data_IF_987636133306
#
_entry.id   IF_987636133306
#
_cell.length_a   1.000
_cell.length_b   1.000
_cell.length_c   1.000
_cell.angle_alpha   90.00
_cell.angle_beta   90.00
_cell.angle_gamma   90.00
#
_symmetry.space_group_name_H-M   'P 1'
#
loop_
_entity.id
_entity.type
_entity.pdbx_description
1 polymer ?
#
# COMPACT_ATOMS: atom_id res chain seq x y z
N UNK A 1 18.80 -25.88 14.09
CA UNK A 1 18.00 -25.17 14.67
C UNK A 1 17.84 -23.97 12.70
N UNK A 2 16.54 -24.63 12.25
CA UNK A 2 16.83 -23.96 10.80
C UNK A 2 16.02 -23.14 11.37
N UNK A 3 16.25 -22.11 11.22
CA UNK A 3 15.49 -20.48 10.88
C UNK A 3 14.79 -20.79 9.42
N UNK A 4 13.09 -20.58 10.14
CA UNK A 4 11.82 -20.80 9.16
C UNK A 4 12.56 -19.50 7.76
N UNK A 5 12.44 -20.57 6.78
CA UNK A 5 13.07 -19.50 5.57
C UNK A 5 12.19 -18.18 5.36
N UNK A 6 12.30 -17.16 4.90
CA UNK A 6 11.56 -15.84 5.09
C UNK A 6 10.41 -16.53 4.06
N UNK A 7 9.32 -16.00 4.96
CA UNK A 7 8.15 -16.34 4.35
C UNK A 7 7.69 -15.94 3.23
N UNK A 8 7.61 -17.20 2.12
CA UNK A 8 7.11 -17.61 1.18
C UNK A 8 6.61 -15.74 0.11
N UNK A 9 8.07 -15.24 -0.33
CA UNK A 9 8.26 -13.76 -0.59
C UNK A 9 6.61 -13.41 -1.47
N UNK A 10 5.41 -12.62 -0.75
CA UNK A 10 4.30 -12.44 -1.50
C UNK A 10 5.36 -11.63 -3.00
N UNK A 11 5.04 -12.17 -3.87
CA UNK A 11 5.43 -11.26 -5.02
C UNK A 11 4.36 -10.38 -5.02
N UNK A 12 4.65 -9.16 -4.15
CA UNK A 12 3.64 -8.10 -4.18
C UNK A 12 3.38 -7.38 -5.83
N UNK A 13 4.30 -7.82 -6.81
CA UNK A 13 4.13 -7.07 -8.15
C UNK A 13 5.78 -6.18 -8.24
N UNK A 14 6.06 -6.52 -9.33
CA UNK A 14 7.24 -5.85 -10.01
C UNK A 14 7.20 -4.46 -9.89
N UNK A 15 6.13 -3.75 -9.66
CA UNK A 15 6.27 -2.34 -8.78
C UNK A 15 6.08 -1.74 -7.55
N UNK A 16 4.79 -2.80 -6.75
CA UNK A 16 4.69 -2.77 -5.27
C UNK A 16 5.92 -3.36 -4.16
N UNK A 17 6.52 -3.95 -4.98
CA UNK A 17 7.28 -4.71 -4.26
C UNK A 17 8.16 -3.56 -3.81
N UNK A 18 8.76 -2.84 -3.96
CA UNK A 18 9.45 -2.29 -4.27
C UNK A 18 9.35 -1.21 -2.87
N UNK A 19 8.22 -0.12 -2.93
CA UNK A 19 7.10 0.54 -1.73
C UNK A 19 7.20 -0.15 -0.67
N UNK A 20 6.37 -1.48 -1.35
CA UNK A 20 6.48 -2.94 0.30
C UNK A 20 8.08 -2.43 1.27
N UNK A 21 8.44 -3.14 0.11
CA UNK A 21 10.51 -3.30 1.21
C UNK A 21 10.81 -2.25 1.85
N UNK A 22 10.67 -0.84 1.42
CA UNK A 22 11.00 0.56 2.01
C UNK A 22 10.24 0.89 2.93
N UNK A 23 8.65 0.67 2.98
CA UNK A 23 7.96 0.58 3.90
C UNK A 23 8.40 -0.45 5.41
N UNK A 24 8.09 -1.60 4.64
CA UNK A 24 9.09 -2.91 6.04
C UNK A 24 10.26 -2.02 6.79
N UNK A 25 11.08 -1.27 5.67
CA UNK A 25 12.70 -1.15 6.24
C UNK A 25 12.60 0.19 7.43
N UNK A 26 11.07 0.81 7.16
CA UNK A 26 10.82 2.17 7.86
C UNK A 26 11.46 3.49 7.28
N UNK A 27 11.49 3.30 6.52
CA UNK A 27 12.46 4.54 5.64
C UNK A 27 11.19 5.71 5.85
N UNK A 28 12.20 7.31 6.34
CA UNK A 28 11.15 8.29 6.11
C UNK A 28 10.70 9.29 4.85
N UNK A 29 9.78 9.58 5.14
CA UNK A 29 9.02 10.45 3.74
C UNK A 29 7.69 9.80 4.01
N UNK A 30 7.09 8.29 4.18
CA UNK A 30 5.80 7.69 3.93
C UNK A 30 5.15 8.68 4.52
N UNK A 31 3.48 8.42 3.85
CA UNK A 31 2.87 9.32 4.42
C UNK A 31 1.97 8.27 5.70
N UNK A 32 1.87 8.77 6.57
CA UNK A 32 1.60 8.23 8.28
C UNK A 32 -0.07 8.37 8.47
N UNK A 33 -0.69 9.91 7.93
CA UNK A 33 -2.01 10.31 8.00
C UNK A 33 -3.49 9.19 7.19
N UNK A 34 -3.01 9.25 5.85
CA UNK A 34 -3.64 8.61 5.14
C UNK A 34 -3.09 7.29 3.99
N UNK A 35 -1.97 7.04 4.18
CA UNK A 35 -0.66 6.28 3.40
C UNK A 35 -1.28 4.51 3.99
N UNK A 36 -0.26 3.91 4.08
CA UNK A 36 0.03 2.36 4.18
C UNK A 36 0.50 1.97 4.94
N UNK A 37 0.07 1.46 6.45
CA UNK A 37 1.04 1.05 7.74
C UNK A 37 1.14 -0.38 7.51
N UNK A 38 2.54 -0.85 7.72
CA UNK A 38 3.27 -2.12 8.00
C UNK A 38 2.96 -2.47 9.34
N UNK A 39 2.27 -3.46 9.86
CA UNK A 39 2.47 -4.44 11.17
C UNK A 39 3.42 -5.33 11.50
N UNK A 40 4.39 -5.12 11.40
CA UNK A 40 5.60 -6.35 11.57
C UNK A 40 4.86 -7.47 12.58
N UNK A 41 4.47 -7.22 13.47
CA UNK A 41 3.97 -8.58 14.36
C UNK A 41 2.81 -9.32 13.79
N UNK A 42 1.97 -8.88 12.83
CA UNK A 42 0.80 -9.49 12.06
C UNK A 42 0.81 -9.51 10.71
N UNK A 43 2.31 -9.24 10.44
CA UNK A 43 2.99 -9.24 9.08
C UNK A 43 2.12 -8.52 8.07
N UNK A 44 1.07 -7.56 8.31
CA UNK A 44 -0.57 -7.32 7.28
C UNK A 44 -0.03 -5.71 7.31
N UNK A 45 -0.53 -4.99 6.09
CA UNK A 45 -0.35 -3.71 5.93
C UNK A 45 -2.18 -3.56 6.42
N UNK A 46 -2.23 -2.20 6.58
CA UNK A 46 -3.30 -1.36 7.12
C UNK A 46 -3.39 0.09 6.83
N UNK A 47 -4.67 0.71 6.42
CA UNK A 47 -4.84 1.75 5.75
C UNK A 47 -6.49 2.58 6.60
N UNK A 48 -6.20 3.35 7.60
CA UNK A 48 -7.51 3.72 8.05
C UNK A 48 -7.46 2.75 9.11
N UNK A 49 -8.90 2.23 9.01
CA UNK A 49 -9.56 1.52 9.73
C UNK A 49 -9.61 0.03 8.98
N UNK A 50 -9.22 -0.32 7.67
CA UNK A 50 -8.94 -1.37 6.82
C UNK A 50 -7.61 -2.08 6.54
N UNK A 51 -7.77 -3.20 6.76
CA UNK A 51 -6.90 -3.82 5.94
C UNK A 51 -6.15 -4.27 4.67
N UNK A 52 -5.17 -3.84 4.18
CA UNK A 52 -4.54 -4.03 2.75
C UNK A 52 -3.57 -4.91 2.63
N UNK A 53 -3.79 -5.90 1.40
CA UNK A 53 -3.05 -6.90 0.99
C UNK A 53 -2.87 -6.54 -0.05
N UNK A 54 -1.67 -6.61 -0.50
CA UNK A 54 -0.93 -6.25 -1.98
C UNK A 54 0.02 -7.76 -2.27
N UNK A 55 -0.70 -8.19 -3.59
CA UNK A 55 -0.37 -9.44 -4.46
C UNK A 55 0.10 -9.75 -6.19
N UNK A 56 0.92 -9.35 -6.59
CA UNK A 56 0.98 -9.05 -8.10
C UNK A 56 0.58 -8.00 -8.39
N UNK A 57 0.69 -6.85 -7.95
CA UNK A 57 0.33 -5.84 -8.32
C UNK A 57 -1.12 -5.30 -8.25
N UNK A 58 -1.48 -5.99 -7.59
CA UNK A 58 -2.59 -6.03 -7.29
C UNK A 58 -3.45 -5.73 -5.73
N UNK A 59 -4.08 -4.35 -5.58
CA UNK A 59 -4.04 -4.36 -4.03
C UNK A 59 -5.62 -4.38 -3.39
N UNK A 60 -5.93 -5.46 -2.66
CA UNK A 60 -6.88 -5.43 -2.27
C UNK A 60 -6.74 -4.88 -0.81
N UNK A 61 -8.48 -3.93 -0.36
CA UNK A 61 -8.56 -3.25 0.75
C UNK A 61 -10.07 -3.13 1.35
N UNK A 62 -10.05 -3.58 2.64
CA UNK A 62 -11.32 -3.38 3.09
C UNK A 62 -12.46 -4.48 3.13
N UNK A 63 -13.45 -4.03 2.18
CA UNK A 63 -14.34 -5.20 1.78
C UNK A 63 -13.83 -6.09 0.46
N UNK A 64 -12.84 -6.80 -0.32
CA UNK A 64 -12.52 -7.09 -1.17
C UNK A 64 -12.26 -5.65 -2.66
N UNK A 65 -12.08 -4.65 -1.80
CA UNK A 65 -12.03 -4.00 -3.23
C UNK A 65 -10.26 -4.34 -4.12
N UNK A 66 -10.32 -5.17 -4.84
CA UNK A 66 -8.98 -4.98 -5.82
C UNK A 66 -8.94 -3.85 -6.59
N UNK A 67 -7.52 -3.18 -6.71
CA UNK A 67 -7.34 -2.04 -7.21
C UNK A 67 -5.66 -2.50 -8.23
N UNK A 68 -5.44 -2.37 -9.11
CA UNK A 68 -3.86 -2.51 -9.42
C UNK A 68 -3.36 -1.34 -8.88
N UNK A 69 -2.27 -1.95 -9.08
CA UNK A 69 -1.35 -1.12 -8.01
C UNK A 69 -0.45 -0.68 -9.45
N UNK A 70 -0.93 1.18 -9.98
CA UNK A 70 0.12 1.48 -10.94
C UNK A 70 1.30 2.46 -10.36
N UNK A 71 2.44 2.62 -11.05
CA UNK A 71 3.03 3.58 -10.32
C UNK A 71 2.85 4.98 -9.47
N UNK A 72 1.46 5.56 -10.20
CA UNK A 72 1.18 6.88 -10.15
C UNK A 72 0.29 6.39 -8.42
N UNK A 73 -0.26 5.44 -8.56
CA UNK A 73 -1.50 5.04 -7.38
C UNK A 73 -0.40 4.47 -6.26
N UNK A 74 0.78 4.11 -6.36
CA UNK A 74 1.73 3.72 -5.48
C UNK A 74 2.03 4.74 -4.37
N UNK A 75 2.88 5.56 -5.65
CA UNK A 75 3.14 7.40 -4.84
C UNK A 75 2.15 7.67 -4.14
N UNK A 76 0.53 7.69 -4.53
CA UNK A 76 -0.18 8.44 -3.70
C UNK A 76 -0.45 7.56 -2.41
N UNK A 77 -0.25 6.10 -2.21
CA UNK A 77 -0.76 5.61 -1.11
C UNK A 77 0.49 4.99 0.01
N UNK A 78 1.46 5.15 -0.83
CA UNK A 78 2.93 5.47 0.11
C UNK A 78 3.60 6.60 0.40
N UNK A 79 3.53 7.39 -0.49
CA UNK A 79 4.52 8.84 -0.31
C UNK A 79 3.66 10.03 0.31
N UNK A 80 4.47 10.66 1.26
CA UNK A 80 3.66 12.11 1.43
C UNK A 80 3.67 13.05 0.61
N UNK A 81 4.37 13.06 -0.50
CA UNK A 81 4.78 13.73 -1.46
C UNK A 81 4.85 12.91 -2.96
N UNK A 82 3.95 12.48 -3.17
CA UNK A 82 4.18 11.65 -4.69
C UNK A 82 4.22 12.74 -5.87
N UNK A 83 4.87 11.89 -6.68
CA UNK A 83 5.20 13.05 -7.89
C UNK A 83 3.68 12.94 -8.72
N UNK A 84 3.62 13.95 -9.48
CA UNK A 84 2.09 14.29 -9.93
C UNK A 84 2.55 14.20 -11.49
N UNK A 85 3.82 14.33 -11.45
CA UNK A 85 3.78 13.81 -13.23
C UNK A 85 3.51 12.51 -13.74
N UNK A 86 3.75 11.52 -12.51
CA UNK A 86 3.25 9.68 -12.56
C UNK A 86 1.70 9.65 -12.67
N UNK A 87 1.75 10.45 -11.70
CA UNK A 87 -0.10 10.40 -11.60
C UNK A 87 -1.29 11.04 -12.38
N UNK A 88 -1.98 9.40 -13.00
CA UNK A 88 -3.19 9.81 -13.96
C UNK A 88 -4.49 9.77 -13.31
N UNK A 89 -5.36 10.45 -13.85
CA UNK A 89 -6.67 10.82 -13.63
C UNK A 89 -7.40 9.46 -13.10
N UNK A 90 -7.21 8.30 -13.36
CA UNK A 90 -7.82 7.20 -13.24
C UNK A 90 -7.21 6.40 -12.17
N UNK A 91 -5.40 7.11 -11.11
CA UNK A 91 -5.11 6.38 -10.24
C UNK A 91 -5.53 7.47 -9.09
N UNK A 92 -6.08 8.85 -9.69
CA UNK A 92 -7.20 9.74 -8.45
C UNK A 92 -8.55 9.11 -8.05
N UNK A 93 -8.88 8.45 -9.31
CA UNK A 93 -9.96 8.20 -8.97
C UNK A 93 -10.23 6.85 -7.79
N UNK A 94 -8.99 5.96 -8.26
CA UNK A 94 -8.84 4.56 -7.40
C UNK A 94 -8.56 5.19 -6.39
N UNK A 95 -7.35 5.85 -6.02
CA UNK A 95 -7.15 6.68 -4.77
C UNK A 95 -8.25 7.47 -3.75
N UNK A 96 -9.27 8.45 -4.44
CA UNK A 96 -10.05 8.31 -3.69
C UNK A 96 -11.29 7.37 -2.92
N UNK A 97 -11.43 6.80 -4.13
CA UNK A 97 -12.04 4.94 -3.70
C UNK A 97 -11.67 4.56 -2.20
N UNK A 98 -10.30 4.39 -2.34
CA UNK A 98 -9.88 3.72 -1.46
C UNK A 98 -9.61 4.94 -0.31
N UNK A 99 -9.66 5.48 -0.23
CA UNK A 99 -10.21 7.05 1.10
C UNK A 99 -11.14 6.74 1.38
N UNK A 100 -12.31 6.07 0.78
CA UNK A 100 -13.65 6.29 1.01
C UNK A 100 -13.75 5.14 1.86
N UNK A 101 -13.64 3.93 1.20
CA UNK A 101 -13.73 2.80 1.43
C UNK A 101 -12.94 2.32 2.81
N UNK A 102 -11.58 2.79 3.01
CA UNK A 102 -10.72 2.85 4.42
C UNK A 102 -11.17 3.84 5.41
N UNK A 103 -12.17 4.29 5.06
CA UNK A 103 -12.71 6.13 6.07
C UNK A 103 -11.23 6.61 6.13
N UNK A 104 -10.13 6.63 6.14
CA UNK A 104 -9.00 7.34 6.56
C UNK A 104 -9.29 8.82 6.49
N UNK A 105 -10.34 9.20 5.70
CA UNK A 105 -10.49 11.07 5.56
C UNK A 105 -11.12 10.87 7.23
N UNK A 106 -12.06 9.91 7.59
CA UNK A 106 -12.75 10.05 8.99
C UNK A 106 -12.19 10.18 10.01
N UNK A 107 -10.91 10.64 10.34
CA UNK A 107 -9.62 10.27 11.53
C UNK A 107 -9.75 12.05 12.12
#
# INVERSE_FOLDING_TARGET
FALPSPVNDPSYGEHASEYVKKKIDREEGFDDLYGIHYHKDSKRFTMGDSYVTIKDDVMEIGNGLKIHCTLGLLELLFKKNPDMTMIRDHDLQSYKKILDVTKAHRK
#
